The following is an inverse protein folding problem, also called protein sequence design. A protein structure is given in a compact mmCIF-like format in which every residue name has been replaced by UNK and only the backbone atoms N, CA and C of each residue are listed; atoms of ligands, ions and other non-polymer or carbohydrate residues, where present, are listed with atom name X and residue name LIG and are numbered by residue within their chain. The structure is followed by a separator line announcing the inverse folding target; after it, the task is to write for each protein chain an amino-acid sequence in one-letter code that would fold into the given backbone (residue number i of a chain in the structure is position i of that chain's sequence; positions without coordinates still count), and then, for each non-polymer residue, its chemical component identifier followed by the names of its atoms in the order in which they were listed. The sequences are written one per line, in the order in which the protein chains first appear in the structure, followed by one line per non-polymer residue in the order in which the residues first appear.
data_IF_923656733948
#
_entry.id   IF_923656733948
#
_cell.length_a   1.000
_cell.length_b   1.000
_cell.length_c   1.000
_cell.angle_alpha   90.00
_cell.angle_beta   90.00
_cell.angle_gamma   90.00
#
_symmetry.space_group_name_H-M   'P 1'
#
loop_
_entity.id
_entity.type
_entity.pdbx_description
1 polymer ?
#
# COMPACT_ATOMS: atom_id res chain seq x y z
N UNK A 1 18.80 -20.60 -14.78
CA UNK A 1 18.02 -20.09 -13.30
C UNK A 1 17.91 -21.12 -12.42
N UNK A 2 18.30 -20.67 -11.47
CA UNK A 2 18.83 -21.39 -9.99
C UNK A 2 17.58 -22.12 -9.67
N UNK A 3 17.17 -23.14 -9.24
CA UNK A 3 16.08 -24.04 -8.52
C UNK A 3 15.16 -23.25 -7.79
N UNK A 4 15.56 -22.41 -7.06
CA UNK A 4 14.94 -20.95 -5.94
C UNK A 4 14.47 -20.21 -6.91
N UNK A 5 14.84 -19.80 -8.07
CA UNK A 5 14.60 -18.59 -9.11
C UNK A 5 13.25 -19.36 -9.94
N UNK A 6 13.22 -20.52 -9.93
CA UNK A 6 12.23 -21.47 -11.05
C UNK A 6 10.68 -21.55 -9.77
N UNK A 7 11.47 -22.04 -8.85
CA UNK A 7 10.01 -22.33 -7.69
C UNK A 7 9.46 -20.68 -7.20
N UNK A 8 10.43 -19.92 -7.29
CA UNK A 8 9.90 -18.31 -7.52
C UNK A 8 9.00 -18.20 -8.67
N UNK A 9 9.58 -18.54 -9.67
CA UNK A 9 8.95 -18.51 -10.98
C UNK A 9 6.93 -18.94 -10.47
N UNK A 10 7.11 -20.30 -10.34
CA UNK A 10 5.50 -20.92 -10.27
C UNK A 10 5.32 -20.40 -8.95
N UNK A 11 5.73 -19.53 -7.74
CA UNK A 11 4.97 -18.94 -6.47
C UNK A 11 3.94 -17.40 -7.54
N UNK A 12 5.11 -17.06 -8.16
CA UNK A 12 4.31 -15.76 -9.46
C UNK A 12 3.18 -15.86 -9.95
N UNK A 13 3.39 -17.25 -10.55
CA UNK A 13 2.03 -18.20 -11.79
C UNK A 13 0.91 -17.94 -10.74
N UNK A 14 1.26 -18.67 -9.70
CA UNK A 14 -0.15 -19.43 -8.87
C UNK A 14 -0.59 -17.71 -8.26
N UNK A 15 0.06 -16.76 -7.61
CA UNK A 15 0.01 -16.02 -6.46
C UNK A 15 -0.88 -14.93 -8.10
N UNK A 16 -0.82 -14.58 -9.30
CA UNK A 16 -1.22 -13.88 -10.17
C UNK A 16 -2.00 -14.88 -10.80
N UNK A 17 -2.95 -15.81 -10.74
CA UNK A 17 -3.64 -16.88 -11.29
C UNK A 17 -5.08 -15.90 -12.39
N UNK A 18 -5.70 -16.72 -12.98
CA UNK A 18 -7.22 -15.79 -13.84
C UNK A 18 -7.98 -16.31 -12.92
N UNK A 19 -7.61 -17.20 -11.89
CA UNK A 19 -9.07 -17.29 -10.46
C UNK A 19 -9.38 -16.03 -9.87
N UNK A 20 -11.15 -15.92 -10.31
CA UNK A 20 -11.29 -14.30 -9.13
C UNK A 20 -11.39 -14.88 -7.76
N UNK A 21 -10.35 -14.97 -7.15
CA UNK A 21 -10.33 -14.95 -5.66
C UNK A 21 -8.87 -14.25 -5.22
N UNK A 22 -8.56 -14.44 -4.24
CA UNK A 22 -7.49 -13.72 -3.59
C UNK A 22 -6.24 -14.02 -4.21
N UNK A 23 -4.77 -13.44 -3.83
CA UNK A 23 -3.92 -13.86 -4.50
C UNK A 23 -3.64 -15.15 -3.20
N UNK A 24 -2.92 -16.25 -3.79
CA UNK A 24 -3.06 -17.23 -2.60
C UNK A 24 -1.78 -16.95 -1.90
N UNK A 25 -2.27 -16.83 -0.24
CA UNK A 25 -1.47 -16.31 0.72
C UNK A 25 0.17 -16.82 0.66
N UNK A 26 0.13 -18.45 0.62
CA UNK A 26 1.43 -18.84 0.48
C UNK A 26 2.26 -18.64 -0.54
N UNK A 27 1.40 -18.36 -1.57
CA UNK A 27 2.82 -17.91 -2.66
C UNK A 27 3.45 -16.03 -3.08
N UNK A 28 2.50 -15.43 -2.03
CA UNK A 28 2.74 -14.27 -1.97
C UNK A 28 4.14 -14.57 -1.00
N UNK A 29 3.85 -14.90 0.34
CA UNK A 29 4.49 -15.01 1.08
C UNK A 29 6.07 -15.97 0.71
N UNK A 30 5.74 -16.83 -0.42
CA UNK A 30 6.77 -17.00 -0.91
C UNK A 30 7.55 -16.10 -1.68
N UNK A 31 7.17 -15.19 -2.38
CA UNK A 31 7.71 -13.92 -2.75
C UNK A 31 8.25 -12.85 -1.88
N UNK A 32 7.97 -12.73 -0.94
CA UNK A 32 8.37 -12.01 0.22
C UNK A 32 9.79 -12.59 0.88
N UNK A 33 9.29 -13.90 1.16
CA UNK A 33 10.56 -14.25 1.73
C UNK A 33 11.85 -14.94 0.72
N UNK A 34 11.50 -14.89 -0.74
CA UNK A 34 12.46 -15.25 -1.40
C UNK A 34 12.97 -13.62 -1.13
N UNK A 35 12.51 -12.66 -1.57
CA UNK A 35 13.25 -11.45 -1.44
C UNK A 35 14.61 -11.17 0.15
N UNK A 36 14.13 -11.64 1.25
CA UNK A 36 14.89 -11.74 2.46
C UNK A 36 16.15 -12.64 2.14
N UNK A 37 15.99 -13.68 1.51
CA UNK A 37 16.61 -14.72 1.75
C UNK A 37 17.71 -14.87 0.70
N UNK A 38 17.76 -13.77 -0.34
CA UNK A 38 18.51 -13.40 -1.88
C UNK A 38 18.68 -12.40 -1.33
N UNK A 39 18.09 -11.20 -0.27
CA UNK A 39 18.95 -9.88 -0.46
C UNK A 39 18.03 -8.92 -1.53
N UNK A 40 17.63 -9.36 -2.35
CA UNK A 40 17.19 -8.67 -3.78
C UNK A 40 15.96 -8.92 -3.96
N UNK A 41 15.27 -8.42 -5.32
CA UNK A 41 13.40 -8.17 -5.61
C UNK A 41 14.15 -8.83 -7.20
N UNK A 42 14.97 -8.37 -7.85
CA UNK A 42 15.27 -8.52 -9.27
C UNK A 42 14.26 -9.84 -9.97
N UNK A 43 14.86 -11.01 -9.50
CA UNK A 43 14.13 -12.47 -9.77
C UNK A 43 12.43 -11.97 -9.95
N UNK A 44 11.91 -11.36 -9.07
CA UNK A 44 10.79 -11.02 -8.60
C UNK A 44 9.97 -10.26 -9.78
N UNK A 45 10.49 -9.09 -9.89
CA UNK A 45 10.39 -8.31 -10.69
C UNK A 45 10.59 -8.75 -12.55
N UNK A 46 11.86 -9.65 -13.01
CA UNK A 46 11.85 -10.40 -13.71
C UNK A 46 11.04 -11.56 -14.01
N UNK A 47 10.16 -12.14 -13.32
CA UNK A 47 8.82 -13.06 -13.11
C UNK A 47 7.67 -12.33 -13.46
N UNK A 48 7.47 -10.86 -12.78
CA UNK A 48 6.24 -10.25 -13.35
C UNK A 48 6.10 -10.07 -14.54
N UNK A 49 7.21 -9.70 -15.09
CA UNK A 49 7.51 -9.15 -16.61
C UNK A 49 7.26 -9.98 -17.34
N UNK A 50 7.19 -11.16 -17.44
CA UNK A 50 7.16 -12.43 -17.82
C UNK A 50 5.97 -13.13 -18.09
N UNK A 51 4.62 -12.73 -17.06
CA UNK A 51 3.40 -13.11 -17.39
C UNK A 51 2.82 -11.93 -18.00
N UNK A 52 1.67 -12.60 -19.04
CA UNK A 52 1.11 -11.99 -20.18
C UNK A 52 -0.14 -11.38 -19.18
N UNK A 53 0.04 -9.89 -18.06
CA UNK A 53 -0.62 -9.52 -17.94
C UNK A 53 -1.82 -8.70 -18.26
N UNK A 54 -1.39 -8.38 -19.85
CA UNK A 54 -2.15 -7.61 -20.17
C UNK A 54 -3.40 -8.03 -20.79
N UNK A 55 -3.31 -9.80 -20.63
CA UNK A 55 -4.75 -10.56 -21.31
C UNK A 55 -5.64 -10.26 -20.31
N UNK A 56 -5.73 -10.57 -19.08
CA UNK A 56 -6.51 -10.62 -17.85
C UNK A 56 -6.47 -9.75 -17.41
N UNK A 57 -7.44 -8.94 -17.13
CA UNK A 57 -7.85 -7.97 -15.58
C UNK A 57 -7.10 -8.43 -14.52
N UNK A 58 -8.05 -9.87 -14.12
CA UNK A 58 -8.01 -10.19 -12.73
C UNK A 58 -6.07 -10.58 -12.34
N UNK A 59 -5.62 -11.15 -13.23
CA UNK A 59 -4.23 -11.31 -12.95
C UNK A 59 -3.31 -10.29 -12.72
N UNK A 60 -3.68 -8.82 -13.68
CA UNK A 60 -3.05 -7.71 -13.88
C UNK A 60 -3.34 -6.97 -12.48
N UNK A 61 -4.74 -7.43 -11.50
CA UNK A 61 -4.86 -6.49 -10.57
C UNK A 61 -4.60 -7.59 -8.89
N UNK A 62 -4.28 -8.57 -9.63
CA UNK A 62 -3.56 -10.01 -8.54
C UNK A 62 -2.24 -9.24 -8.44
N UNK A 63 -1.54 -9.39 -9.46
CA UNK A 63 -0.19 -8.97 -9.53
C UNK A 63 0.13 -7.64 -8.73
N UNK A 64 -0.62 -6.53 -9.33
CA UNK A 64 -0.23 -5.38 -8.31
C UNK A 64 -0.55 -5.51 -6.76
N UNK A 65 -1.67 -6.13 -6.11
CA UNK A 65 -1.93 -6.55 -4.80
C UNK A 65 -0.20 -7.15 -4.39
N UNK A 66 0.06 -8.23 -4.80
CA UNK A 66 1.54 -8.64 -4.87
C UNK A 66 2.52 -8.23 -4.99
N UNK A 67 2.46 -6.98 -5.83
CA UNK A 67 3.69 -5.94 -5.81
C UNK A 67 3.58 -5.21 -4.47
N UNK A 68 2.57 -4.69 -4.17
CA UNK A 68 2.13 -3.95 -3.27
C UNK A 68 2.62 -4.79 -1.57
N UNK A 69 2.21 -5.77 -1.77
CA UNK A 69 3.01 -6.43 -0.48
C UNK A 69 4.27 -7.00 -0.15
N UNK A 70 4.82 -7.23 -1.59
CA UNK A 70 6.14 -7.39 -1.36
C UNK A 70 7.14 -5.96 -1.53
N UNK A 71 6.58 -4.50 -1.73
CA UNK A 71 6.97 -3.26 -1.19
C UNK A 71 6.58 -3.30 0.39
N UNK A 72 5.52 -4.15 0.95
CA UNK A 72 5.54 -3.48 2.30
C UNK A 72 6.51 -4.31 3.40
N UNK A 73 6.38 -5.62 2.84
CA UNK A 73 6.96 -6.94 3.59
C UNK A 73 8.42 -7.25 3.59
N UNK A 74 8.46 -7.46 1.97
CA UNK A 74 9.94 -7.82 1.39
C UNK A 74 11.18 -7.27 2.20
N UNK A 75 12.41 -7.59 2.03
CA UNK A 75 14.21 -6.83 2.16
C UNK A 75 13.52 -5.57 1.89
N UNK A 76 14.03 -4.12 2.62
CA UNK A 76 14.52 -2.76 2.11
C UNK A 76 14.72 -2.77 0.79
N UNK A 77 15.62 -3.52 -0.22
CA UNK A 77 15.90 -3.65 -1.16
C UNK A 77 14.69 -3.43 -2.10
N UNK A 78 13.68 -4.61 -1.94
CA UNK A 78 12.39 -3.98 -2.72
C UNK A 78 12.12 -2.58 -3.15
N UNK A 79 11.67 -2.10 -2.03
CA UNK A 79 11.27 -0.62 -2.14
C UNK A 79 12.49 0.14 -3.29
N UNK A 80 14.00 -0.22 -3.40
CA UNK A 80 14.88 0.14 -3.82
C UNK A 80 14.55 0.11 -5.43
N UNK A 81 14.22 -1.61 -5.67
CA UNK A 81 14.23 -2.17 -6.55
C UNK A 81 12.54 -1.67 -7.39
N UNK A 82 11.86 -1.55 -6.66
CA UNK A 82 10.53 -1.20 -6.99
C UNK A 82 10.42 0.43 -7.57
N UNK A 83 11.17 1.45 -7.13
CA UNK A 83 11.75 2.73 -7.95
C UNK A 83 12.42 2.38 -9.06
N UNK A 84 13.19 1.23 -9.11
CA UNK A 84 13.71 1.44 -10.74
C UNK A 84 12.88 0.37 -11.75
N UNK A 85 11.88 -0.26 -10.96
CA UNK A 85 10.26 -1.05 -11.69
C UNK A 85 9.65 0.46 -12.22
N UNK A 86 9.37 1.71 -11.98
CA UNK A 86 8.28 2.92 -11.77
C UNK A 86 7.68 2.41 -13.20
N UNK A 87 8.65 2.84 -13.92
CA UNK A 87 8.16 3.21 -15.80
C UNK A 87 7.39 1.83 -15.83
N UNK A 88 7.33 0.66 -15.62
CA UNK A 88 7.51 -0.70 -15.63
C UNK A 88 5.57 -0.79 -15.33
N UNK A 89 5.56 -0.24 -13.52
CA UNK A 89 4.43 -0.22 -12.93
C UNK A 89 3.43 0.59 -13.91
N UNK A 90 3.86 1.99 -14.06
CA UNK A 90 3.15 3.24 -14.96
C UNK A 90 2.44 2.48 -16.08
N UNK A 91 2.86 1.68 -17.27
CA UNK A 91 2.36 0.76 -18.31
C UNK A 91 1.69 -0.30 -17.68
N UNK A 92 1.53 -0.63 -17.03
CA UNK A 92 0.04 -1.54 -16.56
C UNK A 92 -0.98 -0.79 -16.21
N UNK A 93 -0.82 0.20 -16.15
CA UNK A 93 -1.69 1.30 -15.44
C UNK A 93 -2.25 1.60 -16.88
N UNK A 94 -1.85 2.00 -17.66
CA UNK A 94 -1.71 2.82 -19.34
C UNK A 94 -2.75 1.70 -20.17
N UNK A 95 -2.27 0.69 -20.36
CA UNK A 95 -2.82 -0.53 -20.79
C UNK A 95 -4.14 -0.65 -20.62
N UNK A 96 -5.13 -0.37 -19.78
CA UNK A 96 -5.99 -0.64 -19.35
C UNK A 96 -7.16 0.56 -20.05
N UNK A 97 -7.86 0.87 -20.95
CA UNK A 97 -8.61 2.24 -21.84
C UNK A 97 -9.71 2.08 -21.12
N UNK A 98 -10.75 1.20 -20.41
CA UNK A 98 -11.77 1.10 -20.28
C UNK A 98 -12.13 0.76 -18.39
N UNK A 99 -13.95 0.48 -18.13
CA UNK A 99 -13.75 0.74 -16.55
C UNK A 99 -13.71 -1.53 -16.49
N UNK A 100 -13.06 -1.95 -17.53
CA UNK A 100 -13.12 -3.20 -17.89
C UNK A 100 -14.01 -4.01 -17.35
N UNK A 101 -13.37 -5.57 -17.57
CA UNK A 101 -14.57 -6.49 -17.10
C UNK A 101 -14.99 -6.25 -15.44
N UNK A 102 -16.37 -6.03 -14.90
CA UNK A 102 -16.80 -6.01 -13.45
C UNK A 102 -16.13 -4.86 -12.94
N UNK A 103 -15.95 -3.78 -13.64
CA UNK A 103 -14.58 -2.51 -13.42
C UNK A 103 -13.42 -2.78 -12.50
N UNK A 104 -13.06 -3.70 -13.05
CA UNK A 104 -11.29 -4.13 -12.78
C UNK A 104 -10.28 -3.00 -13.36
N UNK A 105 -10.75 -2.66 -14.38
CA UNK A 105 -10.27 -1.64 -15.29
C UNK A 105 -9.80 -0.82 -14.48
N UNK A 106 -10.82 -0.07 -14.19
CA UNK A 106 -10.66 1.17 -13.03
C UNK A 106 -10.06 1.08 -11.84
N UNK A 107 -10.41 -0.15 -10.77
CA UNK A 107 -9.25 -0.52 -10.05
C UNK A 107 -8.12 -0.64 -10.11
N UNK A 108 -7.54 -0.99 -10.99
CA UNK A 108 -6.50 -1.07 -12.00
C UNK A 108 -5.25 0.25 -11.87
N UNK A 109 -6.34 0.77 -12.54
CA UNK A 109 -5.35 2.32 -12.81
C UNK A 109 -5.42 3.16 -11.40
N UNK A 110 -6.35 2.72 -10.38
CA UNK A 110 -6.40 3.88 -9.23
C UNK A 110 -5.35 3.39 -8.41
N UNK A 111 -5.03 1.35 -8.05
CA UNK A 111 -4.01 0.75 -7.65
C UNK A 111 -2.99 1.02 -8.19
N UNK A 112 -2.39 1.13 -9.55
CA UNK A 112 -1.28 1.80 -10.13
C UNK A 112 -0.87 3.42 -9.46
N UNK A 113 -1.85 3.90 -9.59
CA UNK A 113 -1.59 5.38 -9.57
C UNK A 113 -1.23 5.42 -8.08
N UNK A 114 -2.20 4.36 -7.07
CA UNK A 114 -1.33 4.97 -5.22
C UNK A 114 0.25 4.01 -5.68
N UNK A 115 0.47 2.90 -6.05
CA UNK A 115 1.62 2.46 -6.04
C UNK A 115 2.83 3.07 -6.41
N UNK A 116 2.65 4.05 -7.42
CA UNK A 116 3.46 5.15 -8.04
C UNK A 116 3.74 6.08 -7.11
N UNK A 117 2.75 6.48 -6.25
CA UNK A 117 2.70 7.62 -5.12
C UNK A 117 3.18 6.87 -4.26
N UNK A 118 3.25 5.81 -3.71
CA UNK A 118 4.38 5.43 -2.56
C UNK A 118 5.67 5.03 -3.15
N UNK A 119 6.02 4.59 -4.16
CA UNK A 119 7.35 4.73 -4.47
C UNK A 119 8.10 6.30 -4.59
N UNK A 120 7.17 6.74 -5.22
CA UNK A 120 7.45 8.34 -5.13
C UNK A 120 8.01 8.67 -4.17
N UNK A 121 6.95 8.78 -2.77
CA UNK A 121 7.12 8.87 -1.26
C UNK A 121 8.63 8.03 -0.89
N UNK A 122 8.96 6.75 -1.55
CA UNK A 122 10.37 6.61 -0.77
C UNK A 122 11.38 6.53 -1.47
N UNK A 123 11.05 7.30 -2.69
CA UNK A 123 12.47 7.93 -3.14
C UNK A 123 12.61 9.38 -2.28
N UNK A 124 11.53 9.90 -1.83
CA UNK A 124 12.37 11.14 -1.51
C UNK A 124 12.29 10.98 0.53
N UNK A 125 11.90 10.18 0.66
CA UNK A 125 11.75 9.71 2.24
C UNK A 125 12.40 8.32 2.38
N UNK A 126 13.73 8.04 2.40
CA UNK A 126 14.52 7.08 2.76
C UNK A 126 14.87 6.33 3.78
N UNK A 127 14.52 7.17 5.47
CA UNK A 127 14.02 6.44 6.49
C UNK A 127 12.66 5.53 6.91
N UNK A 128 11.80 6.12 6.16
CA UNK A 128 10.63 4.70 6.39
C UNK A 128 10.86 3.50 5.41
N UNK A 129 10.51 2.53 6.31
CA UNK A 129 10.13 1.16 5.49
C UNK A 129 9.08 0.61 4.80
N UNK A 130 8.34 -0.16 4.34
CA UNK A 130 7.57 -0.68 3.24
C UNK A 130 6.45 -0.62 4.31
N UNK A 131 6.12 -1.03 5.37
CA UNK A 131 5.08 -0.93 5.95
C UNK A 131 4.79 0.42 7.19
N UNK A 132 5.57 1.22 6.94
CA UNK A 132 5.46 2.04 7.99
C UNK A 132 5.49 2.31 9.20
N UNK A 133 5.93 1.05 9.72
CA UNK A 133 6.16 0.33 11.13
C UNK A 133 6.90 1.52 11.81
N UNK A 134 6.20 2.23 12.87
CA UNK A 134 6.22 3.06 13.97
C UNK A 134 7.48 3.19 14.31
N UNK A 135 8.54 3.75 14.20
CA UNK A 135 10.30 3.59 14.47
C UNK A 135 10.53 5.04 15.00
N UNK A 136 10.18 5.56 16.17
CA UNK A 136 10.44 6.40 16.75
C UNK A 136 11.42 7.27 16.53
N UNK A 137 13.10 7.25 16.69
CA UNK A 137 13.81 7.21 15.73
C UNK A 137 13.53 8.07 14.47
N UNK A 138 13.18 7.03 13.30
CA UNK A 138 12.58 8.35 12.07
C UNK A 138 12.24 9.37 12.22
N UNK A 139 10.80 9.19 13.29
CA UNK A 139 10.13 10.36 13.56
C UNK A 139 11.01 11.71 14.20
N UNK A 140 11.75 11.16 15.28
CA UNK A 140 12.59 12.39 15.72
C UNK A 140 13.44 12.71 15.22
N UNK A 141 14.09 11.76 14.18
CA UNK A 141 15.36 12.66 13.07
C UNK A 141 14.59 13.49 11.65
N UNK A 142 13.45 13.23 11.98
CA UNK A 142 13.01 13.67 10.47
C UNK A 142 12.35 14.72 10.84
N UNK A 143 11.46 15.41 12.14
CA UNK A 143 11.43 16.81 12.97
C UNK A 143 12.49 17.10 13.10
N UNK A 144 13.92 17.09 13.41
CA UNK A 144 15.01 17.94 13.75
C UNK A 144 15.00 19.00 13.01
N UNK A 145 14.46 18.91 11.46
CA UNK A 145 14.17 20.06 10.87
C UNK A 145 12.80 20.05 10.46
N UNK A 146 12.18 21.61 11.47
CA UNK A 146 11.09 21.55 11.55
C UNK A 146 10.24 21.88 9.79
N UNK A 147 11.09 22.02 9.23
CA UNK A 147 10.74 22.30 7.32
C UNK A 147 10.75 21.20 7.00
N UNK A 148 11.31 19.99 6.94
CA UNK A 148 11.65 18.67 6.81
C UNK A 148 10.58 17.68 7.29
N UNK A 149 10.32 18.17 8.88
CA UNK A 149 9.48 17.47 9.21
C UNK A 149 7.75 17.90 8.93
N UNK A 150 7.60 19.27 8.63
CA UNK A 150 6.56 19.70 8.07
C UNK A 150 5.54 19.14 6.74
N UNK A 151 7.17 19.06 5.65
CA UNK A 151 6.84 18.48 3.75
C UNK A 151 7.03 16.67 4.11
N UNK A 152 7.55 16.34 5.16
CA UNK A 152 7.24 14.75 5.58
C UNK A 152 5.66 14.54 5.84
N UNK A 153 5.23 15.40 7.01
CA UNK A 153 4.04 14.99 6.82
C UNK A 153 2.89 14.90 6.08
N UNK A 154 2.88 16.44 4.94
CA UNK A 154 2.24 16.50 3.88
C UNK A 154 2.62 15.26 2.94
N UNK A 155 3.37 15.29 2.68
CA UNK A 155 3.75 13.54 1.56
C UNK A 155 2.98 12.29 2.73
N UNK A 156 2.76 12.10 3.76
CA UNK A 156 2.46 11.17 4.40
C UNK A 156 0.46 11.54 4.71
N UNK A 157 0.36 12.51 4.91
CA UNK A 157 -1.34 12.77 4.30
C UNK A 157 -1.47 12.45 3.24
N UNK A 158 -0.60 12.81 2.14
CA UNK A 158 -1.22 12.63 0.58
C UNK A 158 -0.83 11.14 0.31
N UNK A 159 -0.78 10.77 0.67
CA UNK A 159 -0.55 9.00 0.40
C UNK A 159 -1.53 8.37 0.92
N UNK A 160 -1.89 8.89 2.39
CA UNK A 160 -3.03 8.40 3.21
C UNK A 160 -4.60 8.71 2.68
N UNK A 161 -4.71 10.23 1.50
CA UNK A 161 -6.15 10.10 0.87
C UNK A 161 -5.88 9.47 -0.17
N UNK A 162 -4.42 8.77 -0.58
CA UNK A 162 -4.27 7.73 -1.76
C UNK A 162 -5.10 6.56 -1.27
N UNK A 163 -5.16 6.56 -0.13
CA UNK A 163 -5.37 4.86 -0.08
C UNK A 163 -6.95 5.25 0.37
N UNK A 164 -7.58 6.52 0.43
CA UNK A 164 -8.86 6.40 1.01
C UNK A 164 -9.55 6.63 -0.29
N UNK A 165 -9.28 7.12 -1.39
CA UNK A 165 -9.11 7.15 -2.85
C UNK A 165 -9.65 5.73 -3.28
N UNK A 166 -8.46 4.92 -2.84
CA UNK A 166 -8.58 3.63 -3.75
C UNK A 166 -9.64 2.67 -2.87
N UNK A 167 -9.62 2.76 -1.44
CA UNK A 167 -10.63 1.82 -0.89
C UNK A 167 -12.13 2.25 -1.37
N UNK A 168 -12.57 3.58 -1.34
CA UNK A 168 -13.58 3.95 -1.43
C UNK A 168 -14.25 3.42 -3.05
N UNK A 169 -12.99 3.34 -4.57
CA UNK A 169 -13.55 2.75 -5.48
C UNK A 169 -13.54 1.17 -5.09
N UNK A 170 -13.04 0.44 -4.29
CA UNK A 170 -12.78 -0.95 -4.26
C UNK A 170 -13.93 -1.24 -3.28
N UNK A 171 -14.94 -0.19 -2.49
CA UNK A 171 -16.16 -0.61 -1.44
C UNK A 171 -17.12 -0.19 -2.88
N UNK A 172 -17.23 0.81 -3.62
CA UNK A 172 -18.17 1.25 -4.70
C UNK A 172 -18.23 0.01 -5.74
N UNK A 173 -17.44 -0.83 -6.01
CA UNK A 173 -17.42 -2.14 -7.00
C UNK A 173 -17.51 -3.26 -6.11
N UNK A 174 -17.26 -3.55 -5.25
CA UNK A 174 -17.97 -4.64 -4.73
C UNK A 174 -19.61 -4.41 -4.18
N UNK A 175 -20.20 -5.70 -4.98
CA UNK A 175 -21.79 -5.48 -4.53
C UNK A 175 -22.38 -5.49 -3.18
N UNK A 176 -23.33 -5.09 -3.31
CA UNK A 176 -24.43 -5.32 -2.32
C UNK A 176 -23.98 -6.45 -1.17
N UNK A 177 -23.76 -7.33 -1.67
CA UNK A 177 -23.27 -9.19 -1.27
C UNK A 177 -21.91 -8.89 -0.24
N UNK A 178 -21.03 -7.85 -0.97
CA UNK A 178 -19.77 -7.61 -0.56
C UNK A 178 -18.79 -8.96 -0.62
N UNK A 179 -18.71 -10.12 -1.80
CA UNK A 179 -18.41 -11.68 -1.99
C UNK A 179 -17.45 -11.71 -3.35
N UNK A 180 -16.56 -10.31 -3.95
CA UNK A 180 -15.52 -10.55 -4.20
C UNK A 180 -14.52 -10.60 -3.46
N UNK A 181 -14.13 -12.17 -2.80
CA UNK A 181 -12.48 -11.84 -2.11
C UNK A 181 -11.26 -11.50 -2.99
N UNK A 182 -11.09 -11.32 -4.48
CA UNK A 182 -10.46 -10.81 -5.12
C UNK A 182 -9.89 -9.32 -4.96
N UNK A 183 -11.11 -8.58 -4.91
CA UNK A 183 -11.31 -7.37 -5.10
C UNK A 183 -10.84 -6.93 -3.24
N UNK A 184 -12.03 -7.31 -2.38
CA UNK A 184 -11.54 -7.09 -0.55
C UNK A 184 -10.26 -7.79 -0.46
N UNK A 185 -9.60 -8.62 -1.03
CA UNK A 185 -8.06 -8.96 -0.95
C UNK A 185 -7.05 -7.75 -0.91
N UNK A 186 -7.50 -6.86 -1.60
CA UNK A 186 -6.65 -5.62 -1.38
C UNK A 186 -6.47 -4.79 -0.95
N UNK A 187 -7.60 -4.76 0.15
CA UNK A 187 -8.00 -3.73 1.22
C UNK A 187 -6.87 -4.57 2.51
N UNK A 188 -6.53 -5.40 2.70
CA UNK A 188 -5.34 -6.10 3.56
C UNK A 188 -4.06 -4.82 3.33
N UNK A 189 -3.51 -4.88 2.57
CA UNK A 189 -2.36 -4.17 2.63
C UNK A 189 -3.03 -2.84 2.89
N UNK A 190 -4.04 -2.00 2.58
CA UNK A 190 -4.10 -0.69 2.60
C UNK A 190 -4.60 -0.60 4.09
N UNK A 191 -5.17 -1.29 5.08
CA UNK A 191 -5.24 -1.29 6.19
C UNK A 191 -4.21 -1.03 6.93
N UNK A 192 -3.03 -2.30 6.58
CA UNK A 192 -1.60 -2.17 7.46
C UNK A 192 -0.61 -0.75 7.14
N UNK A 193 -1.03 -0.33 6.05
CA UNK A 193 -0.41 0.70 5.44
C UNK A 193 -1.04 2.20 5.84
N UNK A 194 -2.23 2.27 6.14
CA UNK A 194 -2.89 3.72 6.77
C UNK A 194 -3.09 3.46 7.97
N UNK A 195 -2.38 2.24 8.68
CA UNK A 195 -2.81 2.74 9.86
C UNK A 195 -0.67 2.73 10.91
N UNK A 196 -0.11 2.80 9.89
CA UNK A 196 1.48 2.83 9.67
C UNK A 196 1.61 4.58 9.62
N UNK A 197 0.91 5.10 8.42
CA UNK A 197 0.82 6.21 8.35
C UNK A 197 0.39 6.87 9.45
N UNK A 198 -0.96 6.74 9.89
CA UNK A 198 -1.87 7.51 10.58
C UNK A 198 -1.06 7.30 12.27
N UNK A 199 -0.01 6.50 12.54
CA UNK A 199 0.69 6.65 13.25
C UNK A 199 2.23 7.80 13.57
N UNK A 200 2.89 7.48 12.18
CA UNK A 200 3.43 8.29 11.67
C UNK A 200 3.31 9.79 12.05
N UNK A 201 2.06 10.48 11.12
CA UNK A 201 1.83 11.47 11.33
C UNK A 201 1.33 12.01 12.81
N UNK A 202 1.02 10.77 13.41
CA UNK A 202 -0.08 11.67 14.95
C UNK A 202 1.56 11.69 15.39
N UNK A 203 2.56 11.05 15.66
CA UNK A 203 4.06 11.35 16.51
C UNK A 203 4.81 12.34 15.86
N UNK A 204 4.62 12.67 14.46
CA UNK A 204 5.42 13.24 13.95
C UNK A 204 4.89 15.17 14.71
N UNK A 205 3.49 15.08 14.44
CA UNK A 205 2.96 16.49 14.78
C UNK A 205 2.68 16.99 16.31
N UNK A 206 3.02 15.60 16.91
CA UNK A 206 3.18 15.73 18.34
C UNK A 206 4.63 16.47 18.79
N UNK A 207 5.75 16.14 18.14
CA UNK A 207 6.92 16.21 17.90
C UNK A 207 6.93 17.79 17.50
N UNK A 208 6.62 17.70 16.36
CA UNK A 208 6.49 19.12 15.59
C UNK A 208 5.78 20.22 16.70
N UNK A 209 4.69 20.22 17.43
CA UNK A 209 4.10 20.97 18.74
C UNK A 209 5.65 21.51 19.69
N UNK A 210 5.69 20.13 19.95
CA UNK A 210 6.81 20.44 21.50
C UNK A 210 8.12 21.34 20.64
N UNK A 211 8.70 20.97 19.90
CA UNK A 211 10.16 21.58 19.04
C UNK A 211 9.50 23.06 18.42
N UNK A 212 8.40 23.33 17.79
CA UNK A 212 8.32 24.66 17.47
C UNK A 212 7.67 25.53 18.10
N UNK A 213 6.92 25.09 18.94
CA UNK A 213 6.38 25.72 19.87
C UNK A 213 5.02 27.23 19.23
N UNK A 214 5.10 26.98 17.79
CA UNK A 214 4.09 27.43 16.83
C UNK A 214 2.70 26.64 16.82
N UNK A 215 1.73 27.35 17.31
CA UNK A 215 0.73 26.13 16.90
C UNK A 215 0.16 27.09 15.59
N UNK A 216 0.12 27.91 15.12
CA UNK A 216 -0.81 29.05 14.18
C UNK A 216 -0.10 27.95 12.73
N UNK A 217 1.16 27.61 13.11
CA UNK A 217 2.13 27.59 11.88
C UNK A 217 1.48 25.61 11.69
N UNK A 218 0.89 24.91 12.41
CA UNK A 218 0.27 23.64 12.82
C UNK A 218 -0.83 23.42 12.32
N UNK A 219 -1.71 24.76 12.39
CA UNK A 219 -3.21 24.57 12.14
C UNK A 219 -3.45 23.51 11.02
N UNK A 220 -2.91 24.44 9.74
CA UNK A 220 -3.26 23.15 8.45
C UNK A 220 -3.16 21.49 8.59
N UNK A 221 -1.89 21.59 9.28
CA UNK A 221 -1.59 20.01 9.41
C UNK A 221 -3.10 19.42 10.51
N UNK A 222 -3.26 20.14 11.57
CA UNK A 222 -4.11 19.76 12.39
C UNK A 222 -5.67 19.53 11.57
N UNK A 223 -5.86 20.45 11.00
CA UNK A 223 -7.00 20.18 10.21
C UNK A 223 -7.25 19.12 9.31
N UNK A 224 -6.17 18.82 8.62
CA UNK A 224 -5.96 17.54 7.59
C UNK A 224 -5.89 16.71 8.36
N UNK A 225 -5.51 16.18 9.90
CA UNK A 225 -5.09 15.56 10.43
C UNK A 225 -6.35 15.00 11.12
N UNK A 226 -7.47 15.68 11.61
CA UNK A 226 -8.54 15.87 11.75
C UNK A 226 -9.89 15.53 11.23
N UNK A 227 -9.41 15.94 9.62
CA UNK A 227 -10.30 15.23 8.72
C UNK A 227 -9.87 13.64 8.39
N UNK A 228 -8.65 13.58 8.04
CA UNK A 228 -7.99 12.44 7.64
C UNK A 228 -8.84 10.83 8.87
N UNK A 229 -8.73 11.23 10.22
CA UNK A 229 -8.57 10.77 11.46
C UNK A 229 -10.20 10.12 11.07
N UNK A 230 -11.26 10.91 10.82
CA UNK A 230 -12.69 10.98 10.42
C UNK A 230 -12.94 9.85 9.46
N UNK A 231 -12.66 9.83 8.19
CA UNK A 231 -12.16 9.07 7.07
C UNK A 231 -11.57 7.78 7.22
N UNK A 232 -11.02 7.66 8.09
CA UNK A 232 -10.17 6.37 8.63
C UNK A 232 -11.04 5.40 9.40
N UNK A 233 -11.62 6.05 10.61
CA UNK A 233 -12.45 5.64 11.43
C UNK A 233 -13.52 5.16 10.67
N UNK A 234 -13.79 5.78 9.61
CA UNK A 234 -14.94 5.34 8.99
C UNK A 234 -14.77 3.90 7.58
N UNK A 235 -13.60 4.20 7.07
CA UNK A 235 -12.98 3.10 6.45
C UNK A 235 -12.75 1.45 7.67
N UNK A 236 -12.20 1.55 8.43
CA UNK A 236 -11.76 0.44 9.94
C UNK A 236 -13.10 0.06 10.33
N UNK A 237 -14.81 0.74 10.43
CA UNK A 237 -15.66 0.63 10.46
C UNK A 237 -16.37 -0.35 9.38
N UNK A 238 -16.16 0.32 7.99
CA UNK A 238 -16.59 -0.88 6.77
C UNK A 238 -15.73 -1.78 7.00
N UNK A 239 -14.51 -1.74 6.82
CA UNK A 239 -13.70 -3.19 7.21
C UNK A 239 -14.11 -3.99 7.98
N UNK A 240 -13.91 -3.86 9.17
CA UNK A 240 -14.77 -4.44 10.47
C UNK A 240 -16.29 -5.48 10.10
N UNK A 241 -16.96 -4.73 9.04
CA UNK A 241 -18.30 -5.66 8.95
C UNK A 241 -18.02 -6.62 7.68
N UNK A 242 -16.65 -6.45 6.92
CA UNK A 242 -16.57 -7.76 6.02
C UNK A 242 -15.86 -9.08 6.41
N UNK A 243 -16.59 -9.97 7.21
CA UNK A 243 -16.30 -11.12 7.55
C UNK A 243 -14.99 -11.53 6.69
N UNK A 244 -14.55 -11.30 5.62
CA UNK A 244 -13.58 -12.18 4.89
C UNK A 244 -12.35 -11.28 5.63
N UNK A 245 -12.35 -9.64 5.52
CA UNK A 245 -11.21 -9.43 6.13
C UNK A 245 -10.93 -9.76 7.77
N UNK A 246 -11.82 -9.56 8.48
CA UNK A 246 -11.82 -10.12 10.18
C UNK A 246 -11.68 -11.48 9.76
N UNK A 247 -11.42 -12.53 9.01
CA UNK A 247 -10.92 -13.61 9.35
C UNK A 247 -9.37 -13.68 9.29
N UNK A 248 -8.86 -12.76 8.14
CA UNK A 248 -7.55 -12.67 7.99
C UNK A 248 -7.04 -11.30 8.80
N UNK A 249 -7.13 -10.50 9.23
CA UNK A 249 -5.91 -9.23 9.90
C UNK A 249 -7.18 -8.87 11.31
N UNK A 250 -6.31 -8.09 12.27
CA UNK A 250 -7.10 -7.51 13.26
C UNK A 250 -7.34 -6.32 12.46
N UNK A 251 -8.49 -6.20 12.53
CA UNK A 251 -9.03 -4.05 12.15
C UNK A 251 -8.10 -2.97 13.45
N UNK A 252 -7.53 -2.71 12.66
CA UNK A 252 -6.91 -1.50 14.07
C UNK A 252 -8.71 -0.61 13.85
N UNK A 253 -8.56 -0.32 16.08
CA UNK A 253 -8.98 0.25 15.92
C UNK A 253 -8.91 1.91 16.54
N UNK A 254 -9.60 2.88 15.93
CA UNK A 254 -9.06 4.25 16.38
C UNK A 254 -10.29 4.93 17.34
N UNK A 255 -10.16 5.40 18.26
CA UNK A 255 -10.37 6.19 19.22
C UNK A 255 -11.89 7.36 18.59
N UNK A 256 -12.87 7.82 19.43
CA UNK A 256 -14.05 8.29 18.42
C UNK A 256 -13.32 10.01 17.98
N UNK A 257 -12.08 10.87 19.27
CA UNK A 257 -12.19 11.52 18.71
C UNK A 257 -9.94 11.14 18.44
N UNK A 258 -9.94 11.75 17.52
CA UNK A 258 -8.06 12.32 17.25
C UNK A 258 -7.20 12.69 18.48
N UNK A 259 -6.30 11.91 19.04
CA UNK A 259 -5.60 11.83 20.25
C UNK A 259 -4.43 12.92 20.09
#
# INVERSE_FOLDING_TARGET
MNRSESDLQVSIKKACSADETAPKRKHVRACIVFSWDHRSSKAFWNGLKILPLQDDEIKLFKALITIHKVLQEGHPTCLKEGIKNRDWIESLGAIVHNDGYKNYGRLIREYDRYLLRKLDFHRNHRGFNGTFEYEEYVSLSTVSDPDEGYEAILDLMSLQDAIDDLQRLIFATISHNKSSECKISALVPLIAESYGIYKFITSMLRAMHTTTGSDEALEPLRDRYNAQHSRLYEFYADCSSVRYLTSLITIPKLQLSPP
#
